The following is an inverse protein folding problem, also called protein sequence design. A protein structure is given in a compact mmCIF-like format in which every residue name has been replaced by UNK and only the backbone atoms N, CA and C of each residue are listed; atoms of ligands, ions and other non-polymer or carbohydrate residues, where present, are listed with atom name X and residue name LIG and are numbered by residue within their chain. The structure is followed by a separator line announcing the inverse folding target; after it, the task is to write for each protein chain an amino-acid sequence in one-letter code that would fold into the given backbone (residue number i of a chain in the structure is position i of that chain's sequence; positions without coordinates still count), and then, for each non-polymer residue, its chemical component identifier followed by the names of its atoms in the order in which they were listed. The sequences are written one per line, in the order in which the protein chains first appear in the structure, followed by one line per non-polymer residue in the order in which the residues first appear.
data_IF_959277872712
#
_entry.id   IF_959277872712
#
_cell.length_a   1.000
_cell.length_b   1.000
_cell.length_c   1.000
_cell.angle_alpha   90.00
_cell.angle_beta   90.00
_cell.angle_gamma   90.00
#
_symmetry.space_group_name_H-M   'P 1'
#
loop_
_entity.id
_entity.type
_entity.pdbx_description
1 polymer ?
#
# COMPACT_ATOMS: atom_id res chain seq x y z
N UNK A 1 12.42 -20.55 -8.41
CA UNK A 1 11.41 -19.73 -8.72
C UNK A 1 10.58 -19.02 -7.27
N UNK A 2 10.34 -17.95 -7.21
CA UNK A 2 9.45 -17.62 -5.66
C UNK A 2 7.99 -17.28 -6.18
N UNK A 3 6.75 -18.13 -6.05
CA UNK A 3 5.73 -17.83 -6.31
C UNK A 3 5.33 -16.47 -5.59
N UNK A 4 4.17 -16.01 -6.19
CA UNK A 4 3.47 -14.80 -6.25
C UNK A 4 3.02 -14.49 -4.47
N UNK A 5 2.42 -15.49 -3.70
CA UNK A 5 2.41 -15.38 -2.36
C UNK A 5 3.46 -15.42 -1.57
N UNK A 6 4.78 -15.68 -1.76
CA UNK A 6 5.87 -15.91 -1.29
C UNK A 6 6.58 -14.20 -1.43
N UNK A 7 6.27 -13.50 -2.16
CA UNK A 7 6.58 -12.42 -2.63
C UNK A 7 5.85 -11.34 -1.66
N UNK A 8 4.20 -11.94 -1.78
CA UNK A 8 3.09 -11.23 -1.17
C UNK A 8 3.02 -11.28 0.65
N UNK A 9 3.89 -12.15 0.97
CA UNK A 9 4.22 -12.59 2.30
C UNK A 9 5.21 -11.71 2.86
N UNK A 10 6.31 -11.50 1.70
CA UNK A 10 7.63 -10.51 2.25
C UNK A 10 7.52 -9.20 2.02
N UNK A 11 6.55 -9.00 1.27
CA UNK A 11 5.82 -7.68 1.39
C UNK A 11 5.40 -7.00 2.36
N UNK A 12 4.57 -7.98 2.85
CA UNK A 12 3.72 -7.90 4.29
C UNK A 12 4.57 -7.55 5.12
N UNK A 13 5.36 -8.30 5.19
CA UNK A 13 6.65 -8.36 6.94
C UNK A 13 7.49 -7.42 6.61
N UNK A 14 7.72 -6.51 6.00
CA UNK A 14 8.14 -5.44 5.60
C UNK A 14 7.18 -4.28 5.75
N UNK A 15 6.25 -4.27 5.16
CA UNK A 15 4.55 -2.94 5.70
C UNK A 15 4.41 -3.69 6.85
N UNK A 16 4.31 -4.46 7.70
CA UNK A 16 4.32 -4.71 9.15
C UNK A 16 5.46 -3.64 9.73
N UNK A 17 6.44 -4.01 9.76
CA UNK A 17 8.25 -3.85 10.39
C UNK A 17 7.93 -2.09 10.28
N UNK A 18 6.98 -1.48 9.12
CA UNK A 18 7.28 -0.10 9.19
C UNK A 18 8.38 0.48 8.18
N UNK A 19 9.41 -0.80 7.25
CA UNK A 19 9.97 -0.38 6.37
C UNK A 19 9.55 -0.09 4.94
N UNK A 20 9.20 0.83 4.89
CA UNK A 20 8.17 0.71 3.14
C UNK A 20 9.09 0.89 1.92
N UNK A 21 10.06 1.69 2.74
CA UNK A 21 11.09 1.44 0.78
C UNK A 21 11.77 0.11 0.53
N UNK A 22 12.20 -0.89 2.21
CA UNK A 22 12.06 -1.81 1.34
C UNK A 22 10.79 -2.56 0.81
N UNK A 23 9.97 -2.99 1.43
CA UNK A 23 8.68 -2.94 0.51
C UNK A 23 8.32 -2.92 -0.66
N UNK A 24 8.73 -1.37 -0.66
CA UNK A 24 8.98 -0.64 -2.65
C UNK A 24 9.71 -1.93 -3.26
N UNK A 25 10.83 -1.43 -2.91
CA UNK A 25 11.97 -2.29 -3.52
C UNK A 25 11.88 -4.11 -3.78
N UNK A 26 10.74 -4.40 -2.98
CA UNK A 26 10.63 -6.44 -2.94
C UNK A 26 9.45 -5.86 -4.10
N UNK A 27 8.51 -5.17 -3.93
CA UNK A 27 7.20 -4.67 -4.94
C UNK A 27 7.75 -4.48 -6.19
N UNK A 28 9.01 -3.42 -6.58
CA UNK A 28 9.25 -3.49 -7.89
C UNK A 28 10.01 -4.71 -8.18
N UNK A 29 10.75 -5.39 -7.84
CA UNK A 29 11.66 -6.59 -8.25
C UNK A 29 10.45 -8.20 -8.55
N UNK A 30 9.33 -7.69 -7.85
CA UNK A 30 8.12 -8.53 -8.35
C UNK A 30 7.56 -8.86 -10.06
N UNK A 31 8.47 -10.19 -10.65
CA UNK A 31 8.12 -10.35 -12.05
C UNK A 31 6.36 -10.34 -12.38
N UNK A 32 6.15 -10.35 -11.47
CA UNK A 32 4.23 -10.61 -11.70
C UNK A 32 3.48 -9.72 -10.22
N UNK A 33 2.46 -8.83 -10.29
CA UNK A 33 2.17 -8.04 -9.24
C UNK A 33 0.68 -7.71 -9.41
N UNK A 34 -0.27 -8.90 -8.51
CA UNK A 34 -1.72 -9.04 -8.73
C UNK A 34 -2.43 -7.90 -7.27
N UNK A 35 -3.30 -7.86 -6.99
CA UNK A 35 -4.09 -6.93 -6.34
C UNK A 35 -3.51 -6.97 -4.40
N UNK A 36 -3.33 -8.51 -4.78
CA UNK A 36 -2.83 -8.48 -2.84
C UNK A 36 -1.50 -7.49 -3.35
N UNK A 37 -0.42 -7.50 -3.67
CA UNK A 37 0.56 -6.98 -3.58
C UNK A 37 0.47 -5.51 -3.53
N UNK A 38 -0.50 -4.80 -4.49
CA UNK A 38 -0.83 -3.73 -4.53
C UNK A 38 -1.25 -3.29 -3.43
N UNK A 39 -2.51 -3.81 -2.69
CA UNK A 39 -2.96 -3.86 -1.50
C UNK A 39 -1.87 -3.55 -0.39
N UNK A 40 -1.16 -4.86 -0.45
CA UNK A 40 0.03 -4.97 1.07
C UNK A 40 1.12 -3.50 0.56
N UNK A 41 1.52 -3.18 -0.77
CA UNK A 41 2.35 -1.89 -0.42
C UNK A 41 1.44 -0.41 -0.54
N UNK A 42 -0.09 -0.48 -0.70
CA UNK A 42 -0.63 0.73 -0.37
C UNK A 42 -0.92 0.87 1.32
N UNK A 43 -1.14 -0.57 1.64
CA UNK A 43 -1.56 -0.42 3.33
C UNK A 43 0.00 -0.20 4.13
N UNK A 44 0.89 -0.67 3.78
CA UNK A 44 2.48 -0.14 3.94
C UNK A 44 2.60 1.26 4.10
N UNK A 45 2.15 2.32 3.02
CA UNK A 45 2.33 3.67 2.49
C UNK A 45 1.14 4.48 3.74
N UNK A 46 0.22 3.84 4.26
CA UNK A 46 -1.21 4.24 4.70
C UNK A 46 -0.20 4.11 6.20
N UNK A 47 -0.33 2.71 6.41
CA UNK A 47 0.55 2.50 8.18
C UNK A 47 1.48 3.38 8.93
N UNK A 48 2.70 4.02 7.71
CA UNK A 48 3.84 4.95 8.04
C UNK A 48 3.35 6.25 7.46
N UNK A 49 2.53 6.70 7.40
CA UNK A 49 1.90 8.57 7.14
C UNK A 49 2.34 8.73 5.74
N UNK A 50 2.81 7.92 4.99
CA UNK A 50 3.72 7.95 4.18
C UNK A 50 1.84 8.35 2.29
N UNK A 51 1.27 9.22 2.88
CA UNK A 51 -0.17 9.20 2.33
C UNK A 51 -0.28 9.95 0.90
N UNK A 52 1.07 10.43 0.98
CA UNK A 52 0.96 11.35 -0.76
C UNK A 52 1.96 10.13 -1.42
N UNK A 53 2.53 9.16 -1.68
CA UNK A 53 2.78 8.00 -2.18
C UNK A 53 1.90 6.87 -2.24
N UNK A 54 1.49 7.05 -0.98
CA UNK A 54 0.07 5.96 -1.23
C UNK A 54 -1.16 6.66 -2.63
N UNK A 55 -1.11 7.77 -2.61
CA UNK A 55 -1.83 8.53 -3.55
C UNK A 55 -1.33 8.35 -5.24
N UNK A 56 0.03 8.57 -5.12
CA UNK A 56 0.96 8.58 -6.44
C UNK A 56 1.03 6.79 -6.81
N UNK A 57 0.64 5.81 -5.93
CA UNK A 57 1.07 4.49 -6.43
C UNK A 57 -0.97 4.00 -6.33
N UNK A 58 -1.89 4.82 -6.03
CA UNK A 58 -3.58 5.01 -6.32
C UNK A 58 -3.74 5.21 -7.64
N UNK A 59 -3.08 6.03 -7.78
CA UNK A 59 -3.26 7.13 -9.38
C UNK A 59 -2.52 6.37 -10.43
N UNK A 60 -1.12 5.60 -10.38
CA UNK A 60 -0.26 5.11 -11.06
C UNK A 60 -1.21 3.70 -11.65
N UNK A 61 -2.73 3.04 -11.49
CA UNK A 61 -3.20 1.90 -11.36
C UNK A 61 -4.35 2.53 -12.12
N UNK A 62 -4.79 2.58 -13.21
CA UNK A 62 -6.15 3.12 -13.61
C UNK A 62 -7.51 2.67 -13.32
N UNK A 63 -7.15 1.01 -12.83
CA UNK A 63 -8.33 0.51 -12.50
C UNK A 63 -8.32 -0.62 -10.88
N UNK A 64 -8.39 0.74 -10.00
CA UNK A 64 -8.73 0.47 -8.59
C UNK A 64 -9.73 -0.21 -8.11
N UNK A 65 -10.05 -1.60 -7.64
CA UNK A 65 -10.85 -1.92 -6.87
C UNK A 65 -12.12 -0.99 -5.79
N UNK A 66 -13.11 -1.08 -6.02
CA UNK A 66 -14.53 -0.03 -6.01
C UNK A 66 -13.64 0.18 -3.89
N UNK A 67 -13.18 -1.12 -3.58
CA UNK A 67 -13.38 -1.03 -1.84
C UNK A 67 -12.72 -0.78 -1.63
N UNK A 68 -11.20 0.02 -2.62
CA UNK A 68 -10.08 0.93 -1.89
C UNK A 68 -9.78 2.29 -2.01
N UNK A 69 -10.78 2.91 -2.85
CA UNK A 69 -12.09 4.17 -2.55
C UNK A 69 -12.06 4.32 -1.30
N UNK A 70 -12.59 3.25 -0.65
CA UNK A 70 -13.54 3.20 1.52
C UNK A 70 -11.93 3.37 1.80
N UNK A 71 -11.08 2.92 2.01
CA UNK A 71 -10.03 3.01 2.09
C UNK A 71 -9.22 4.22 2.46
N UNK A 72 -8.98 4.66 1.43
CA UNK A 72 -8.50 6.38 1.25
C UNK A 72 -9.55 7.00 1.90
N UNK A 73 -11.07 7.30 1.85
CA UNK A 73 -11.56 8.19 2.43
C UNK A 73 -12.19 7.81 3.78
N UNK A 74 -11.69 6.74 4.42
CA UNK A 74 -11.71 5.80 5.83
C UNK A 74 -10.02 7.07 6.44
N UNK A 75 -9.39 6.85 5.68
CA UNK A 75 -8.21 7.78 6.26
C UNK A 75 -8.20 9.45 6.15
N UNK A 76 -8.61 9.44 4.88
CA UNK A 76 -8.82 11.13 4.96
C UNK A 76 -9.98 11.90 5.66
N UNK A 77 -10.71 11.01 5.95
CA UNK A 77 -12.13 12.16 7.10
C UNK A 77 -11.30 11.59 8.72
N UNK A 78 -10.75 10.41 9.19
CA UNK A 78 -9.87 10.31 10.32
C UNK A 78 -8.76 11.28 10.35
N UNK A 79 -7.90 12.07 9.48
CA UNK A 79 -7.02 13.07 9.58
C UNK A 79 -7.65 14.54 9.68
N UNK A 80 -8.69 14.71 8.93
CA UNK A 80 -9.66 16.05 9.08
C UNK A 80 -9.85 16.14 10.45
N UNK A 81 -10.43 15.56 11.34
CA UNK A 81 -10.71 15.48 12.60
C UNK A 81 -9.62 15.66 13.31
N UNK A 82 -8.56 15.40 13.77
CA UNK A 82 -7.22 15.26 14.14
C UNK A 82 -6.41 16.81 13.70
N UNK A 83 -6.90 17.46 12.58
CA UNK A 83 -6.27 18.63 12.60
C UNK A 83 -7.28 20.10 13.13
N UNK A 84 -8.48 19.61 13.75
CA UNK A 84 -9.48 20.62 14.27
C UNK A 84 -9.42 20.56 15.65
N UNK A 85 -9.21 20.12 16.52
CA UNK A 85 -8.62 19.87 18.31
C UNK A 85 -7.28 20.41 18.59
#
# INVERSE_FOLDING_TARGET
ERDVCSWNTILSGYAQSGCVDEARKVFDRMPEKNEISWNALLSAYVQNSRMEEACRLFESRENWALVSWNCLLGGFVKKKNVVKA
#
